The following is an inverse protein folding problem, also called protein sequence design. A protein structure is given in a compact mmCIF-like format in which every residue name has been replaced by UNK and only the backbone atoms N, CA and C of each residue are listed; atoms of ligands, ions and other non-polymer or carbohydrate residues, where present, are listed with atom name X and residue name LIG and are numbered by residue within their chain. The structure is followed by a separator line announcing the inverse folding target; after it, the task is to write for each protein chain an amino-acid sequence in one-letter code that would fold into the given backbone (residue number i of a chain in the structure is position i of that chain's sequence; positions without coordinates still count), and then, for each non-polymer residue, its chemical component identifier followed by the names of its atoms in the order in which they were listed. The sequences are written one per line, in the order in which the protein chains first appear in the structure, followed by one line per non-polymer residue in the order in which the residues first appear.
data_IF_020587547655
#
_entry.id   IF_020587547655
#
_cell.length_a   1.000
_cell.length_b   1.000
_cell.length_c   1.000
_cell.angle_alpha   90.00
_cell.angle_beta   90.00
_cell.angle_gamma   90.00
#
_symmetry.space_group_name_H-M   'P 1'
#
loop_
_entity.id
_entity.type
_entity.pdbx_description
1 polymer ?
#
# COMPACT_ATOMS: atom_id res chain seq x y z
N UNK A 1 2.19 -71.21 43.95
CA UNK A 1 0.85 -70.87 43.81
C UNK A 1 1.85 -69.25 43.30
N UNK A 2 1.89 -68.58 42.36
CA UNK A 2 2.48 -67.44 42.01
C UNK A 2 2.12 -66.67 41.23
N UNK A 3 1.45 -65.44 42.21
CA UNK A 3 0.49 -64.46 41.99
C UNK A 3 1.46 -63.12 41.78
N UNK A 4 1.71 -62.90 40.11
CA UNK A 4 2.48 -61.70 39.28
C UNK A 4 1.68 -60.93 39.36
N UNK A 5 1.80 -59.25 40.24
CA UNK A 5 1.02 -58.22 40.67
C UNK A 5 1.89 -57.47 39.39
N UNK A 6 0.77 -57.47 38.82
CA UNK A 6 1.41 -56.32 37.33
C UNK A 6 1.13 -55.38 37.94
N UNK A 7 1.84 -54.23 37.94
CA UNK A 7 1.97 -52.72 38.04
C UNK A 7 1.62 -52.04 36.95
N UNK A 8 0.51 -51.66 36.71
CA UNK A 8 -0.51 -50.44 35.69
C UNK A 8 0.42 -49.48 35.90
N UNK A 9 1.82 -48.91 35.67
CA UNK A 9 1.86 -47.36 35.64
C UNK A 9 1.09 -47.12 34.67
N UNK A 10 -0.11 -46.13 34.85
CA UNK A 10 -0.36 -45.67 34.15
C UNK A 10 0.32 -43.58 34.04
N UNK A 11 1.32 -43.89 33.08
CA UNK A 11 1.86 -42.50 32.42
C UNK A 11 0.40 -41.94 32.18
N UNK A 12 0.64 -40.92 33.11
CA UNK A 12 -0.28 -39.76 32.79
C UNK A 12 0.60 -38.85 31.95
N UNK A 13 0.74 -39.08 31.01
CA UNK A 13 1.21 -37.79 29.71
C UNK A 13 -0.04 -36.81 30.03
N UNK A 14 0.18 -35.85 30.95
CA UNK A 14 0.28 -34.54 30.89
C UNK A 14 0.15 -34.16 29.07
N UNK A 15 -0.77 -33.83 28.56
CA UNK A 15 -1.08 -33.10 27.76
C UNK A 15 -0.97 -32.11 27.96
N UNK A 16 -0.05 -31.22 28.26
CA UNK A 16 -0.06 -29.74 28.14
C UNK A 16 -0.39 -29.74 26.55
N UNK A 17 -1.91 -29.25 26.84
CA UNK A 17 -2.60 -28.16 25.59
C UNK A 17 -1.29 -27.42 25.28
N UNK A 18 -0.78 -27.18 24.81
CA UNK A 18 -0.62 -26.50 23.45
C UNK A 18 -1.97 -25.66 23.46
N UNK A 19 -2.48 -24.67 23.60
CA UNK A 19 -3.28 -23.90 23.28
C UNK A 19 -2.66 -23.05 22.38
N UNK A 20 -2.90 -23.72 21.36
CA UNK A 20 -2.20 -23.46 20.06
C UNK A 20 -2.23 -22.25 19.72
N UNK A 21 -1.46 -21.18 19.63
CA UNK A 21 -1.57 -19.87 19.49
C UNK A 21 -2.78 -19.84 17.60
N UNK A 22 -3.55 -19.66 18.08
CA UNK A 22 -4.45 -19.24 16.94
C UNK A 22 -3.83 -19.01 15.35
N UNK A 23 -3.77 -19.43 14.45
CA UNK A 23 -2.82 -19.43 13.15
C UNK A 23 -3.36 -17.50 12.72
N UNK A 24 -3.81 -16.59 13.38
CA UNK A 24 -3.72 -15.47 13.37
C UNK A 24 -3.18 -14.93 14.38
N UNK A 25 -2.19 -15.35 15.65
CA UNK A 25 -1.53 -14.75 16.67
C UNK A 25 -0.25 -13.98 15.85
N UNK A 26 0.07 -12.35 16.61
CA UNK A 26 1.51 -12.46 15.96
C UNK A 26 2.76 -13.40 16.72
N UNK A 27 3.17 -14.08 15.52
CA UNK A 27 4.42 -14.94 16.59
C UNK A 27 5.02 -13.74 17.46
N UNK A 28 5.74 -15.14 18.41
CA UNK A 28 6.75 -15.04 19.70
C UNK A 28 7.77 -14.13 19.30
N UNK A 29 8.58 -14.96 18.61
CA UNK A 29 9.93 -14.58 17.82
C UNK A 29 9.77 -14.01 16.60
N UNK A 30 11.25 -12.88 16.44
CA UNK A 30 11.30 -13.08 14.68
C UNK A 30 11.80 -14.24 14.20
N UNK A 31 12.26 -15.39 14.57
CA UNK A 31 13.03 -15.98 14.53
C UNK A 31 11.77 -16.65 12.59
N UNK A 32 12.90 -16.48 11.41
CA UNK A 32 12.26 -17.09 10.23
C UNK A 32 11.49 -16.21 9.42
N UNK A 33 10.98 -15.06 10.25
CA UNK A 33 10.05 -14.51 10.02
C UNK A 33 10.50 -13.05 8.71
N UNK A 34 9.70 -12.76 7.58
CA UNK A 34 9.86 -12.10 6.52
C UNK A 34 10.29 -10.59 6.80
N UNK A 35 11.57 -9.69 6.53
CA UNK A 35 11.27 -8.58 6.53
C UNK A 35 12.68 -8.34 7.77
N UNK A 36 12.71 -7.02 7.97
CA UNK A 36 13.51 -6.40 8.99
C UNK A 36 12.27 -5.54 9.99
N UNK A 37 13.03 -5.01 11.07
CA UNK A 37 12.47 -3.84 12.05
C UNK A 37 11.49 -4.48 12.63
N UNK A 38 10.24 -3.69 13.45
CA UNK A 38 9.70 -3.70 14.59
C UNK A 38 8.39 -4.27 13.72
N UNK A 39 7.82 -5.41 14.98
CA UNK A 39 6.35 -5.72 14.99
C UNK A 39 6.37 -5.32 16.45
N UNK A 40 4.89 -4.80 16.88
CA UNK A 40 4.51 -4.81 17.81
C UNK A 40 3.81 -5.83 18.53
N UNK A 41 4.09 -5.70 19.70
CA UNK A 41 3.48 -7.08 20.75
C UNK A 41 3.12 -6.71 22.36
N UNK A 42 2.82 -5.13 22.05
CA UNK A 42 1.74 -4.63 23.36
C UNK A 42 0.54 -6.13 23.10
N UNK A 43 -0.29 -6.18 24.43
CA UNK A 43 -1.35 -6.37 24.39
C UNK A 43 -2.43 -5.90 24.00
N UNK A 44 -2.35 -4.56 23.50
CA UNK A 44 -3.85 -3.93 23.10
C UNK A 44 -3.85 -4.27 21.58
N UNK A 45 -2.51 -4.66 21.46
CA UNK A 45 -2.06 -4.53 19.81
C UNK A 45 -2.18 -6.12 18.95
N UNK A 46 -1.40 -7.34 20.26
CA UNK A 46 -1.73 -8.69 19.90
C UNK A 46 -3.42 -8.95 19.67
N UNK A 47 -4.12 -8.40 21.03
CA UNK A 47 -5.98 -8.54 20.97
C UNK A 47 -6.05 -8.23 19.46
N UNK A 48 -5.79 -6.73 18.94
CA UNK A 48 -6.59 -6.06 17.80
C UNK A 48 -6.12 -6.73 16.83
N UNK A 49 -4.87 -7.20 16.60
CA UNK A 49 -4.51 -8.11 15.69
C UNK A 49 -4.82 -9.57 15.16
N UNK A 50 -5.50 -9.94 16.17
CA UNK A 50 -6.42 -11.43 16.25
C UNK A 50 -7.25 -11.32 15.68
N UNK A 51 -8.54 -10.01 16.35
CA UNK A 51 -9.69 -9.91 16.40
C UNK A 51 -9.43 -9.39 15.06
N UNK A 52 -9.00 -8.80 14.60
CA UNK A 52 -9.51 -8.32 13.13
C UNK A 52 -8.85 -9.40 12.33
N UNK A 53 -7.79 -9.99 11.63
CA UNK A 53 -7.63 -11.58 11.13
C UNK A 53 -8.68 -12.90 11.29
N UNK A 54 -9.03 -12.45 12.59
CA UNK A 54 -9.72 -13.59 12.60
C UNK A 54 -11.36 -13.24 12.27
N UNK A 55 -11.88 -12.07 12.29
CA UNK A 55 -12.90 -11.47 11.42
C UNK A 55 -12.75 -11.46 9.87
N UNK A 56 -11.51 -11.48 9.33
CA UNK A 56 -11.19 -10.76 7.53
C UNK A 56 -11.33 -12.55 7.92
N UNK A 57 -11.24 -13.94 8.07
CA UNK A 57 -11.12 -15.23 7.94
C UNK A 57 -12.36 -15.96 7.40
N UNK A 58 -12.99 -14.86 7.92
CA UNK A 58 -14.54 -15.53 8.10
C UNK A 58 -15.69 -15.06 6.90
N UNK A 59 -14.55 -13.77 6.02
CA UNK A 59 -15.24 -12.86 4.89
C UNK A 59 -14.62 -13.10 3.61
N UNK A 60 -13.51 -14.24 3.56
CA UNK A 60 -12.45 -14.28 1.77
C UNK A 60 -13.07 -14.64 1.60
N UNK A 61 -14.36 -15.26 1.51
CA UNK A 61 -15.32 -15.78 0.21
C UNK A 61 -16.06 -14.50 -0.05
N UNK A 62 -16.38 -13.99 0.64
CA UNK A 62 -17.14 -12.33 0.59
C UNK A 62 -16.21 -11.51 -0.44
N UNK A 63 -14.98 -11.17 0.23
CA UNK A 63 -13.95 -10.56 -0.02
C UNK A 63 -13.00 -10.75 -1.75
N UNK A 64 -13.19 -11.99 -1.78
CA UNK A 64 -12.50 -12.04 -3.32
C UNK A 64 -12.98 -11.39 -4.34
N UNK A 65 -11.52 -11.46 -5.30
CA UNK A 65 -11.90 -10.05 -6.17
C UNK A 65 -11.84 -8.82 -5.67
N UNK A 66 -11.57 -8.17 -4.30
CA UNK A 66 -12.27 -6.81 -4.27
C UNK A 66 -10.96 -6.02 -4.17
N UNK A 67 -11.29 -4.57 -4.56
CA UNK A 67 -9.88 -3.84 -4.29
C UNK A 67 -9.49 -3.20 -3.17
N UNK A 68 -8.53 -4.50 -2.29
CA UNK A 68 -8.15 -3.99 -0.71
C UNK A 68 -7.14 -2.75 -1.02
N UNK A 69 -7.72 -2.53 0.53
CA UNK A 69 -6.91 -1.10 0.81
C UNK A 69 -6.16 -1.85 2.17
N UNK A 70 -4.64 -1.92 2.06
CA UNK A 70 -3.42 -2.10 2.90
C UNK A 70 -2.74 -1.35 3.72
N UNK A 71 -2.78 -1.31 5.39
CA UNK A 71 -2.22 -0.27 6.12
C UNK A 71 -2.33 -0.64 7.08
N UNK A 72 -2.63 0.64 7.92
CA UNK A 72 -2.24 0.97 9.51
C UNK A 72 -3.57 1.44 10.18
N UNK A 73 -3.72 2.16 10.64
CA UNK A 73 -4.62 2.58 11.68
C UNK A 73 -5.28 3.85 10.65
N UNK A 74 -4.68 4.23 9.47
CA UNK A 74 -5.04 5.24 8.69
C UNK A 74 -6.26 4.68 8.14
N UNK A 75 -5.80 3.85 7.17
CA UNK A 75 -6.76 2.62 6.47
C UNK A 75 -7.70 2.26 7.41
N UNK A 76 -7.21 1.90 8.61
CA UNK A 76 -8.44 1.03 9.57
C UNK A 76 -9.45 2.07 10.14
N UNK A 77 -9.23 3.51 9.91
CA UNK A 77 -10.49 4.18 10.60
C UNK A 77 -11.27 5.28 9.63
N UNK A 78 -10.86 4.80 8.25
CA UNK A 78 -11.90 4.71 6.94
C UNK A 78 -12.79 3.97 6.90
N UNK A 79 -13.15 3.09 8.26
CA UNK A 79 -14.01 1.94 8.12
C UNK A 79 -14.58 0.80 7.12
N UNK A 80 -15.24 0.52 7.11
CA UNK A 80 -15.30 -1.44 6.28
C UNK A 80 -16.09 -0.61 4.66
N UNK A 81 -16.77 0.60 4.93
CA UNK A 81 -17.91 1.04 3.71
C UNK A 81 -17.09 2.27 3.40
N UNK A 82 -16.20 2.58 4.02
CA UNK A 82 -15.36 4.03 3.60
C UNK A 82 -16.10 5.28 3.17
N UNK A 83 -16.58 5.10 4.40
CA UNK A 83 -17.77 6.55 4.59
C UNK A 83 -18.60 6.21 3.25
N UNK A 84 -19.13 5.53 2.32
CA UNK A 84 -19.33 5.51 0.87
C UNK A 84 -18.76 6.21 0.22
N UNK A 85 -17.56 6.56 0.41
CA UNK A 85 -16.48 6.84 -1.03
C UNK A 85 -16.28 6.41 -2.43
N UNK A 86 -16.61 4.95 -2.04
CA UNK A 86 -16.50 4.09 -3.05
C UNK A 86 -17.62 3.21 -3.36
N UNK A 87 -18.64 3.88 -3.40
CA UNK A 87 -20.31 2.88 -4.17
C UNK A 87 -19.82 2.36 -5.35
N UNK A 88 -20.36 1.22 -5.74
CA UNK A 88 -20.45 0.21 -6.73
C UNK A 88 -18.75 -0.32 -7.10
N UNK A 89 -17.88 -0.07 -6.75
CA UNK A 89 -16.33 -0.68 -6.29
C UNK A 89 -16.67 -1.63 -4.94
N UNK A 90 -16.45 -3.11 -5.09
CA UNK A 90 -16.11 -4.16 -4.32
C UNK A 90 -14.47 -3.59 -3.62
N UNK A 91 -15.05 -3.63 -2.55
CA UNK A 91 -13.56 -2.99 -1.51
C UNK A 91 -13.25 -3.87 -0.42
N UNK A 92 -12.16 -4.14 0.30
CA UNK A 92 -11.50 -4.66 1.49
C UNK A 92 -10.86 -3.53 2.50
N UNK A 93 -11.25 -3.69 3.27
CA UNK A 93 -10.27 -2.90 4.22
C UNK A 93 -9.29 -3.83 4.94
N UNK A 94 -8.08 -3.73 4.71
CA UNK A 94 -7.09 -4.51 5.70
C UNK A 94 -6.12 -3.85 6.08
N UNK A 95 -6.71 -2.57 6.58
CA UNK A 95 -5.91 -1.89 7.89
C UNK A 95 -6.36 -2.26 9.39
N UNK A 96 -5.05 -2.46 10.20
CA UNK A 96 -5.00 -2.46 11.46
C UNK A 96 -3.91 -1.68 12.26
N UNK A 97 -5.19 -0.76 13.05
CA UNK A 97 -4.03 0.22 14.05
C UNK A 97 -3.20 -0.20 14.48
N UNK A 98 -2.13 0.53 14.24
CA UNK A 98 -0.30 0.06 14.90
C UNK A 98 0.14 -0.69 14.10
N UNK A 99 -0.13 -1.03 13.09
CA UNK A 99 0.73 -1.75 11.71
C UNK A 99 1.87 -1.43 11.38
N UNK A 100 2.77 -1.85 11.27
CA UNK A 100 4.17 -2.02 11.10
C UNK A 100 4.15 -2.42 9.43
N UNK A 101 5.06 -1.85 8.40
CA UNK A 101 5.69 -2.52 7.00
C UNK A 101 6.13 -3.79 7.44
N UNK A 102 6.24 -4.08 8.49
CA UNK A 102 7.17 -5.67 9.07
C UNK A 102 5.79 -6.43 8.82
N UNK A 103 4.89 -6.08 10.21
CA UNK A 103 3.47 -6.51 10.19
C UNK A 103 2.67 -6.83 8.76
N UNK A 104 2.98 -6.24 8.27
CA UNK A 104 1.77 -6.24 7.01
C UNK A 104 2.36 -7.44 6.37
N UNK A 105 3.66 -7.56 6.42
CA UNK A 105 4.39 -8.66 5.79
C UNK A 105 4.17 -9.81 5.98
N UNK A 106 4.31 -10.23 7.41
CA UNK A 106 3.37 -11.88 7.84
C UNK A 106 2.35 -11.59 7.63
N UNK A 107 1.69 -11.19 7.36
CA UNK A 107 -0.26 -11.08 7.30
C UNK A 107 -0.45 -11.21 5.94
N UNK A 108 0.05 -10.70 5.01
CA UNK A 108 -0.10 -10.19 3.66
C UNK A 108 -0.48 -11.56 2.99
N UNK A 109 -0.27 -13.02 3.02
CA UNK A 109 -0.33 -14.10 2.12
C UNK A 109 -1.91 -14.40 2.56
N UNK A 110 -2.49 -14.53 3.68
CA UNK A 110 -3.78 -14.58 4.58
C UNK A 110 -4.84 -13.75 4.36
N UNK A 111 -4.51 -12.63 4.58
CA UNK A 111 -5.37 -11.32 4.80
C UNK A 111 -5.40 -10.72 3.50
N UNK A 112 -4.77 -10.86 2.52
CA UNK A 112 -4.50 -10.17 1.15
C UNK A 112 -4.76 -11.20 0.22
N UNK A 113 -3.63 -11.84 -0.03
CA UNK A 113 -3.39 -12.71 -1.68
C UNK A 113 -4.64 -13.59 -1.42
N UNK A 114 -4.76 -14.45 -0.36
CA UNK A 114 -5.98 -15.27 -0.02
C UNK A 114 -7.27 -14.80 -0.89
N UNK A 115 -7.51 -13.68 -0.72
CA UNK A 115 -8.86 -12.65 -1.67
C UNK A 115 -8.54 -12.48 -3.18
N UNK A 116 -7.46 -13.02 -4.00
CA UNK A 116 -7.13 -12.77 -5.10
C UNK A 116 -7.67 -11.56 -5.88
N UNK A 117 -7.03 -10.31 -5.47
CA UNK A 117 -7.71 -9.28 -5.17
C UNK A 117 -7.49 -8.55 -6.72
N UNK A 118 -8.59 -7.88 -7.16
CA UNK A 118 -8.55 -6.94 -8.57
C UNK A 118 -7.47 -5.66 -8.41
N UNK A 119 -6.69 -5.43 -7.26
CA UNK A 119 -6.62 -4.26 -7.27
C UNK A 119 -5.82 -3.69 -5.53
N UNK A 120 -4.78 -3.15 -4.96
CA UNK A 120 -4.44 -2.87 -3.93
C UNK A 120 -3.91 -1.26 -3.83
N UNK A 121 -4.21 -0.73 -2.76
CA UNK A 121 -3.87 1.04 -2.25
C UNK A 121 -3.31 0.41 -1.29
N UNK A 122 -2.12 0.72 -1.20
CA UNK A 122 -0.90 0.77 0.35
C UNK A 122 -0.91 1.57 0.71
N UNK A 123 -0.92 1.90 2.06
CA UNK A 123 -0.55 3.24 2.64
C UNK A 123 0.24 2.47 4.13
N UNK A 124 1.32 2.54 4.21
CA UNK A 124 1.80 2.07 5.17
C UNK A 124 3.57 2.61 5.85
N UNK A 125 4.12 2.48 7.03
CA UNK A 125 5.48 3.36 7.46
C UNK A 125 5.53 4.16 8.00
N UNK A 126 4.26 4.87 8.66
CA UNK A 126 4.56 5.80 9.54
C UNK A 126 4.44 4.83 11.10
N UNK A 127 4.23 3.83 11.48
CA UNK A 127 4.34 3.08 12.98
C UNK A 127 5.68 2.44 13.01
N UNK A 128 5.75 2.34 11.82
CA UNK A 128 7.62 2.02 11.71
C UNK A 128 8.56 3.23 11.96
N UNK A 129 8.61 4.51 11.84
CA UNK A 129 9.17 5.52 12.60
C UNK A 129 8.75 5.52 14.56
N UNK A 130 7.53 5.39 14.85
CA UNK A 130 7.44 5.43 15.68
C UNK A 130 8.00 4.75 16.89
N UNK A 131 8.41 3.18 16.15
CA UNK A 131 9.20 2.37 16.73
C UNK A 131 10.52 2.14 16.21
N UNK A 132 10.94 3.68 15.93
CA UNK A 132 12.30 3.64 15.65
C UNK A 132 13.14 2.68 14.51
N UNK A 133 12.11 2.36 13.82
CA UNK A 133 12.78 1.70 12.61
C UNK A 133 13.53 3.07 11.17
N UNK A 134 14.51 2.73 10.75
CA UNK A 134 15.07 3.49 9.53
C UNK A 134 14.19 3.57 8.37
N UNK A 135 14.08 4.48 7.36
CA UNK A 135 13.68 4.44 6.18
C UNK A 135 13.94 3.47 5.32
N UNK A 136 15.26 3.46 5.53
CA UNK A 136 15.96 2.18 4.69
C UNK A 136 15.36 0.37 4.81
N UNK A 137 15.19 0.46 6.33
CA UNK A 137 14.22 -0.82 6.76
C UNK A 137 12.75 -0.68 6.36
N UNK A 138 12.12 -0.05 6.77
CA UNK A 138 10.74 0.55 5.91
C UNK A 138 10.58 0.34 4.52
N UNK A 139 11.31 0.52 3.43
CA UNK A 139 11.88 0.60 2.30
C UNK A 139 11.84 -0.77 1.94
N UNK A 140 13.18 -1.37 2.75
CA UNK A 140 12.94 -2.55 2.81
C UNK A 140 11.88 -3.69 2.36
N UNK A 141 11.37 -3.93 3.70
CA UNK A 141 9.71 -4.06 3.96
C UNK A 141 8.63 -3.83 2.73
N UNK A 142 8.52 -2.48 2.14
CA UNK A 142 7.73 -1.83 1.00
C UNK A 142 8.29 -3.03 0.45
N UNK A 143 9.45 -3.27 -0.29
CA UNK A 143 10.00 -3.67 -2.13
C UNK A 143 9.53 -5.19 -1.51
N UNK A 144 9.83 -5.72 -0.59
CA UNK A 144 9.15 -7.33 -0.29
C UNK A 144 7.53 -7.49 -0.41
N UNK A 145 6.79 -6.46 0.17
CA UNK A 145 5.02 -6.55 0.04
C UNK A 145 4.81 -6.57 -1.47
N UNK A 146 5.53 -5.33 -2.36
CA UNK A 146 5.34 -5.34 -3.70
C UNK A 146 5.61 -6.39 -4.58
N UNK A 147 6.96 -7.10 -4.20
CA UNK A 147 7.34 -8.28 -4.82
C UNK A 147 6.03 -9.31 -4.80
N UNK A 148 5.94 -9.70 -3.45
CA UNK A 148 4.97 -10.59 -3.28
C UNK A 148 3.69 -10.85 -3.81
N UNK A 149 2.95 -9.50 -3.87
CA UNK A 149 2.12 -9.16 -4.84
C UNK A 149 1.68 -9.20 -6.44
N UNK A 150 3.09 -8.81 -6.75
CA UNK A 150 3.46 -9.12 -7.98
C UNK A 150 3.81 -10.23 -8.77
N UNK A 151 4.59 -10.90 -7.79
CA UNK A 151 4.51 -12.21 -7.95
C UNK A 151 3.01 -13.30 -7.80
N UNK A 152 2.19 -13.18 -6.81
CA UNK A 152 0.76 -12.92 -7.06
C UNK A 152 0.10 -12.97 -8.20
N UNK A 153 0.15 -11.69 -8.56
CA UNK A 153 -0.69 -11.31 -9.60
C UNK A 153 0.31 -10.20 -10.63
N UNK A 154 1.01 -10.63 -12.17
CA UNK A 154 1.82 -9.35 -12.61
C UNK A 154 0.68 -8.72 -13.34
N UNK A 155 -0.49 -8.30 -13.42
CA UNK A 155 -1.09 -7.65 -13.78
C UNK A 155 -2.34 -6.79 -12.89
N UNK A 156 -1.96 -7.41 -12.07
CA UNK A 156 -3.43 -6.21 -11.03
C UNK A 156 -2.14 -5.36 -10.50
N UNK A 157 -3.00 -4.16 -10.81
CA UNK A 157 -2.54 -2.49 -10.61
C UNK A 157 -2.58 -2.55 -8.70
N UNK A 158 -1.52 -1.65 -8.38
CA UNK A 158 -0.97 -1.77 -7.22
C UNK A 158 -0.87 0.24 -7.00
N UNK A 159 -1.80 0.69 -5.89
CA UNK A 159 -1.58 1.90 -6.05
C UNK A 159 -0.57 2.44 -4.62
N UNK A 160 0.23 3.05 -4.65
CA UNK A 160 0.88 3.40 -3.77
C UNK A 160 1.03 4.86 -3.04
N UNK A 161 0.08 4.69 -2.02
CA UNK A 161 0.34 6.01 -1.40
C UNK A 161 1.78 6.18 -0.72
N UNK A 162 2.30 7.58 -0.91
CA UNK A 162 2.96 8.17 -0.07
C UNK A 162 2.72 7.92 1.52
N UNK A 163 3.60 7.54 2.51
CA UNK A 163 3.41 7.91 3.95
C UNK A 163 3.11 9.40 4.37
N UNK A 164 2.15 9.16 5.07
CA UNK A 164 1.25 11.09 4.63
C UNK A 164 2.48 11.43 5.96
N UNK A 165 2.34 13.19 5.85
CA UNK A 165 2.98 13.56 6.78
C UNK A 165 2.40 13.60 8.60
N UNK A 166 3.39 14.10 9.39
CA UNK A 166 2.81 14.12 10.98
C UNK A 166 3.72 15.14 11.36
N UNK A 167 4.10 14.58 12.29
CA UNK A 167 4.49 15.59 13.32
C UNK A 167 5.95 14.96 14.08
N UNK A 168 7.24 15.65 14.41
CA UNK A 168 7.85 15.44 15.40
C UNK A 168 7.33 15.14 16.85
N UNK A 169 6.36 15.81 16.92
CA UNK A 169 5.84 15.69 18.41
C UNK A 169 4.68 14.17 18.45
N UNK A 170 4.43 13.79 17.33
CA UNK A 170 4.24 12.36 17.12
C UNK A 170 5.64 11.49 16.93
N UNK A 171 6.93 11.49 17.25
CA UNK A 171 8.28 10.88 16.73
C UNK A 171 7.91 10.37 15.27
N UNK A 172 7.45 11.21 14.01
CA UNK A 172 7.45 10.86 12.71
C UNK A 172 7.59 12.17 12.32
N UNK A 173 9.05 12.86 12.39
CA UNK A 173 9.96 13.97 11.98
C UNK A 173 9.28 14.20 10.31
N UNK A 174 9.64 15.10 9.79
CA UNK A 174 8.94 15.41 8.64
C UNK A 174 9.83 15.16 7.10
N UNK A 175 11.42 15.19 7.62
CA UNK A 175 12.77 14.88 7.09
C UNK A 175 12.70 13.24 7.01
N UNK A 176 11.90 12.49 7.97
CA UNK A 176 12.04 11.05 7.68
C UNK A 176 11.25 10.49 7.05
N UNK A 177 9.98 11.08 7.13
CA UNK A 177 8.90 10.85 6.45
C UNK A 177 9.43 10.90 4.88
N UNK A 178 9.33 12.38 4.64
CA UNK A 178 10.14 12.49 3.41
C UNK A 178 11.39 12.03 2.52
N UNK A 179 11.79 11.17 3.44
CA UNK A 179 13.05 9.99 3.03
C UNK A 179 12.32 8.57 2.85
N UNK A 180 12.03 8.02 3.84
CA UNK A 180 10.77 7.07 3.16
C UNK A 180 10.26 7.40 1.81
N UNK A 181 9.25 8.06 1.65
CA UNK A 181 8.60 8.14 0.24
C UNK A 181 9.81 8.68 -0.84
N UNK A 182 10.67 9.39 -0.76
CA UNK A 182 12.01 9.30 -1.47
C UNK A 182 12.67 7.58 -2.19
N UNK A 183 12.22 7.15 -1.06
CA UNK A 183 13.05 5.59 -1.22
C UNK A 183 12.02 4.57 -2.13
N UNK A 184 10.38 4.93 -1.33
CA UNK A 184 9.19 4.60 -1.96
C UNK A 184 9.47 4.63 -3.67
N UNK A 185 9.42 5.60 -3.91
CA UNK A 185 9.45 6.20 -5.26
C UNK A 185 10.54 5.57 -5.74
N UNK A 186 11.83 5.35 -5.15
CA UNK A 186 12.99 4.72 -5.99
C UNK A 186 12.71 3.74 -6.35
N UNK A 187 12.01 2.96 -5.25
CA UNK A 187 11.80 1.29 -5.30
C UNK A 187 11.20 0.83 -6.15
N UNK A 188 10.05 1.80 -6.94
CA UNK A 188 8.85 1.53 -7.85
C UNK A 188 8.91 1.98 -9.17
N UNK A 189 10.21 3.25 -9.51
CA UNK A 189 10.53 3.97 -10.53
C UNK A 189 10.28 3.16 -11.64
N UNK A 190 10.11 3.75 -12.94
CA UNK A 190 9.42 3.03 -13.92
C UNK A 190 9.02 1.37 -13.76
N UNK A 191 8.41 1.07 -12.61
CA UNK A 191 7.04 0.36 -12.79
C UNK A 191 5.89 0.47 -13.04
N UNK A 192 5.53 -0.21 -14.40
CA UNK A 192 4.70 -0.14 -14.97
C UNK A 192 3.20 -0.55 -14.44
N UNK A 193 3.09 -1.34 -13.55
CA UNK A 193 2.38 -1.73 -12.33
C UNK A 193 1.64 -1.10 -10.80
N UNK A 194 3.01 -0.74 -10.46
CA UNK A 194 2.82 0.32 -9.43
C UNK A 194 2.13 1.86 -9.91
N UNK A 195 1.70 2.40 -9.84
CA UNK A 195 1.36 3.75 -9.44
C UNK A 195 1.39 4.49 -8.27
N UNK A 196 1.80 5.71 -8.10
CA UNK A 196 2.40 6.83 -6.88
C UNK A 196 1.19 7.55 -6.92
N UNK A 197 0.57 7.52 -5.97
CA UNK A 197 -0.03 9.00 -5.25
C UNK A 197 0.72 9.84 -4.33
N UNK A 198 0.94 11.20 -4.73
CA UNK A 198 1.74 11.65 -3.61
C UNK A 198 0.74 12.47 -2.65
N UNK A 199 0.37 11.53 -1.52
CA UNK A 199 0.00 12.62 -0.76
C UNK A 199 0.81 13.10 0.23
N UNK A 200 2.13 13.26 0.41
CA UNK A 200 2.81 14.18 0.58
C UNK A 200 2.33 15.92 0.34
N UNK A 201 2.05 16.06 -0.92
CA UNK A 201 1.73 17.09 -1.53
C UNK A 201 0.08 17.62 -1.22
N UNK A 202 -0.43 16.40 -0.68
CA UNK A 202 -2.15 16.63 -0.10
C UNK A 202 -2.45 17.24 1.10
N UNK A 203 -1.06 17.02 2.02
CA UNK A 203 -1.74 16.65 3.19
C UNK A 203 -0.32 17.84 4.17
N UNK A 204 0.62 17.94 3.75
CA UNK A 204 1.98 18.78 3.95
C UNK A 204 1.61 19.95 3.92
N UNK A 205 2.26 21.14 5.53
CA UNK A 205 2.02 22.41 4.99
C UNK A 205 2.84 22.89 5.11
N UNK A 206 3.52 24.24 5.34
CA UNK A 206 4.90 24.34 4.56
C UNK A 206 6.09 24.15 5.59
N UNK A 207 5.71 23.47 6.74
CA UNK A 207 7.02 22.80 7.95
C UNK A 207 7.10 21.76 7.87
N UNK A 208 6.42 20.72 6.92
CA UNK A 208 6.22 19.40 6.76
C UNK A 208 5.71 18.67 7.52
N UNK A 209 4.55 19.16 8.64
CA UNK A 209 3.77 18.61 9.64
C UNK A 209 2.52 18.61 8.67
N UNK A 210 1.55 17.69 9.16
CA UNK A 210 0.56 17.25 8.46
C UNK A 210 -0.79 18.40 8.83
N UNK A 211 -1.62 19.05 7.85
CA UNK A 211 -2.50 19.89 7.87
C UNK A 211 -3.54 19.74 9.08
N UNK A 212 -3.45 20.68 10.20
CA UNK A 212 -4.48 20.20 11.23
C UNK A 212 -5.97 20.07 10.90
N UNK A 213 -5.83 20.73 9.78
CA UNK A 213 -7.34 20.83 9.34
C UNK A 213 -8.17 19.40 9.14
N UNK A 214 -7.20 18.48 8.44
CA UNK A 214 -7.35 17.54 8.05
C UNK A 214 -6.76 16.38 8.71
N UNK A 215 -6.14 16.60 9.98
CA UNK A 215 -5.97 16.13 10.85
C UNK A 215 -5.66 16.56 12.35
N UNK A 216 -6.35 16.45 12.97
CA UNK A 216 -6.61 17.05 14.20
C UNK A 216 -5.40 16.78 15.01
N UNK A 217 -5.22 15.74 15.45
CA UNK A 217 -3.97 15.30 16.27
C UNK A 217 -2.98 14.63 15.57
N UNK A 218 -2.48 15.65 14.39
CA UNK A 218 -1.35 15.24 13.17
C UNK A 218 -1.12 14.09 13.32
N UNK A 219 -2.10 13.35 12.95
CA UNK A 219 -1.64 11.66 12.67
C UNK A 219 -3.10 10.89 11.41
N UNK A 220 -4.00 11.16 12.07
CA UNK A 220 -4.93 10.60 12.22
C UNK A 220 -5.88 11.59 11.31
N UNK A 221 -5.96 11.48 9.90
CA UNK A 221 -7.69 12.38 9.18
C UNK A 221 -8.68 12.22 10.15
N UNK A 222 -9.45 13.29 9.88
CA UNK A 222 -10.63 13.48 9.96
C UNK A 222 -11.42 12.96 8.78
N UNK A 223 -13.03 13.61 8.61
CA UNK A 223 -13.95 13.50 7.53
C UNK A 223 -12.91 14.16 5.89
N UNK A 224 -13.02 15.86 6.46
CA UNK A 224 -12.08 16.09 5.33
C UNK A 224 -10.68 15.53 5.20
N UNK A 225 -9.90 15.27 5.93
CA UNK A 225 -9.13 14.46 5.35
C UNK A 225 -9.36 12.96 4.47
N UNK A 226 -10.19 12.08 4.87
CA UNK A 226 -10.54 11.18 4.07
C UNK A 226 -11.30 11.67 2.51
N UNK A 227 -12.26 12.35 2.87
CA UNK A 227 -12.90 12.96 1.79
C UNK A 227 -11.67 13.98 0.40
N UNK A 228 -11.02 14.32 0.88
CA UNK A 228 -9.27 14.55 0.18
C UNK A 228 -8.72 13.37 -0.43
N UNK A 229 -8.33 12.41 0.53
CA UNK A 229 -7.55 11.21 -0.19
C UNK A 229 -8.65 10.67 -0.70
N UNK A 230 -9.81 10.49 -0.73
CA UNK A 230 -10.83 9.90 -1.57
C UNK A 230 -10.61 10.13 -2.68
N UNK A 231 -10.91 11.93 -3.01
CA UNK A 231 -11.30 12.83 -4.24
C UNK A 231 -9.52 12.46 -5.13
N UNK A 232 -8.27 12.52 -4.65
CA UNK A 232 -7.06 12.01 -4.92
C UNK A 232 -6.83 10.98 -5.44
N UNK A 233 -8.01 9.89 -4.83
CA UNK A 233 -7.56 8.15 -5.35
C UNK A 233 -8.73 7.98 -6.17
N UNK A 234 -9.66 8.39 -6.83
CA UNK A 234 -11.07 8.47 -7.79
C UNK A 234 -10.07 8.31 -9.05
N UNK A 235 -9.23 9.22 -9.44
CA UNK A 235 -9.29 9.57 -10.94
C UNK A 235 -8.14 8.56 -11.13
N UNK A 236 -7.47 7.95 -10.35
CA UNK A 236 -6.31 6.24 -10.62
C UNK A 236 -7.62 5.22 -10.45
N UNK A 237 -8.65 5.41 -9.73
CA UNK A 237 -9.07 3.90 -9.50
C UNK A 237 -9.75 4.25 -10.59
N UNK A 238 -10.20 4.86 -11.10
CA UNK A 238 -10.94 5.28 -12.53
C UNK A 238 -9.92 5.29 -13.56
N UNK A 239 -9.09 5.48 -13.70
CA UNK A 239 -7.79 4.73 -14.97
C UNK A 239 -7.81 3.01 -14.77
N UNK A 240 -8.02 2.43 -13.47
CA UNK A 240 -7.60 1.45 -13.44
C UNK A 240 -8.48 0.30 -13.66
N UNK A 241 -10.17 0.98 -14.24
CA UNK A 241 -11.43 0.47 -14.49
C UNK A 241 -12.08 0.19 -13.31
N UNK A 242 -11.75 0.38 -11.82
CA UNK A 242 -12.34 0.33 -10.92
C UNK A 242 -13.43 0.91 -10.81
N UNK A 243 -13.71 2.15 -11.07
CA UNK A 243 -14.72 3.37 -11.39
C UNK A 243 -15.07 3.00 -12.59
N UNK A 244 -16.45 3.97 -12.88
CA UNK A 244 -16.45 4.62 -14.02
C UNK A 244 -15.44 5.73 -14.32
N UNK A 245 -15.35 6.08 -15.21
CA UNK A 245 -14.48 7.56 -15.41
C UNK A 245 -15.83 8.61 -15.59
N UNK A 246 -16.20 10.03 -15.44
CA UNK A 246 -17.24 10.66 -15.81
C UNK A 246 -17.12 10.43 -17.14
N UNK A 247 -18.15 10.90 -17.83
CA UNK A 247 -17.76 10.40 -19.62
C UNK A 247 -16.58 11.69 -19.84
N UNK A 248 -16.02 11.11 -20.47
CA UNK A 248 -15.05 12.18 -21.37
C UNK A 248 -15.60 12.25 -21.94
N UNK A 249 -16.40 13.53 -21.93
CA UNK A 249 -17.36 14.58 -23.36
C UNK A 249 -16.39 14.86 -24.47
N UNK A 250 -14.94 14.89 -24.54
CA UNK A 250 -13.99 15.34 -25.00
C UNK A 250 -14.13 14.68 -26.61
N UNK A 251 -14.45 15.33 -27.89
CA UNK A 251 -14.17 14.70 -28.90
C UNK A 251 -13.49 15.27 -29.68
N UNK A 252 -12.77 15.02 -30.41
CA UNK A 252 -11.60 15.11 -31.12
C UNK A 252 -11.94 15.99 -32.18
N UNK A 253 -11.18 17.19 -32.31
CA UNK A 253 -12.08 18.26 -33.75
C UNK A 253 -11.50 17.81 -34.57
N UNK A 254 -12.08 17.22 -36.00
CA UNK A 254 -11.67 16.88 -37.43
C UNK A 254 -9.61 17.46 -37.74
N UNK A 255 -9.07 16.98 -38.23
CA UNK A 255 -7.59 17.30 -38.36
C UNK A 255 -6.76 16.94 -37.11
N UNK A 256 -6.85 17.11 -36.42
CA UNK A 256 -6.38 16.24 -34.99
C UNK A 256 -6.26 14.94 -34.61
N UNK A 257 -4.82 14.49 -34.54
CA UNK A 257 -4.62 13.36 -34.72
C UNK A 257 -4.10 12.40 -32.90
N UNK A 258 -4.69 11.26 -32.43
CA UNK A 258 -4.03 11.37 -30.91
C UNK A 258 -2.63 11.15 -31.04
N UNK A 259 -1.99 11.57 -30.24
CA UNK A 259 -0.35 11.59 -29.88
C UNK A 259 -0.20 10.33 -29.31
N UNK A 260 -1.08 9.72 -28.46
CA UNK A 260 -0.82 8.87 -27.40
C UNK A 260 -1.29 7.49 -28.57
N UNK A 261 -0.67 5.99 -28.39
CA UNK A 261 -1.62 5.02 -28.63
C UNK A 261 -2.20 4.60 -27.74
N UNK A 262 -2.77 4.77 -27.35
CA UNK A 262 -3.48 4.20 -26.21
C UNK A 262 -2.52 2.99 -26.03
N UNK A 263 -1.59 1.90 -26.23
CA UNK A 263 -1.26 1.15 -25.47
C UNK A 263 0.00 1.41 -24.96
N UNK A 264 1.09 2.32 -24.94
CA UNK A 264 2.34 2.11 -24.65
C UNK A 264 2.93 3.44 -25.06
N UNK A 265 4.44 3.87 -24.44
CA UNK A 265 4.94 5.17 -24.89
C UNK A 265 5.46 5.09 -26.01
N UNK A 266 4.95 4.03 -26.68
CA UNK A 266 5.92 4.07 -28.40
C UNK A 266 5.89 5.93 -28.90
N UNK A 267 6.52 6.16 -29.76
CA UNK A 267 6.70 7.98 -30.18
C UNK A 267 7.72 8.64 -29.32
N UNK A 268 7.16 8.70 -27.89
CA UNK A 268 7.56 9.20 -26.99
C UNK A 268 8.96 8.93 -26.15
N UNK A 269 9.41 10.67 -25.78
CA UNK A 269 11.15 9.79 -25.07
C UNK A 269 10.96 11.59 -24.62
N UNK A 270 12.29 11.47 -24.13
CA UNK A 270 12.91 12.81 -23.43
C UNK A 270 13.67 13.24 -24.55
N UNK A 271 13.59 14.67 -24.54
CA UNK A 271 14.96 15.79 -25.48
C UNK A 271 15.25 16.24 -24.50
N UNK A 272 16.49 16.89 -24.71
CA UNK A 272 17.35 18.20 -24.61
C UNK A 272 17.26 18.92 -24.83
N UNK A 273 16.57 19.95 -23.88
CA UNK A 273 15.95 21.29 -24.26
C UNK A 273 16.97 22.21 -25.42
N UNK A 274 17.82 22.10 -24.82
CA UNK A 274 19.02 23.35 -26.16
C UNK A 274 18.96 22.64 -27.42
N UNK A 275 19.16 21.10 -27.42
CA UNK A 275 19.98 21.03 -28.78
C UNK A 275 18.38 20.18 -29.17
N UNK A 276 17.31 19.89 -28.98
CA UNK A 276 16.22 19.16 -29.30
C UNK A 276 16.22 17.65 -29.62
N UNK A 277 17.67 17.47 -29.75
CA UNK A 277 17.58 15.96 -29.60
C UNK A 277 17.18 14.78 -28.24
N UNK A 278 17.05 13.83 -29.02
CA UNK A 278 16.06 12.72 -28.25
C UNK A 278 17.04 12.42 -27.26
N UNK A 279 16.95 11.98 -26.03
CA UNK A 279 17.94 11.82 -25.07
C UNK A 279 17.65 10.08 -24.02
N UNK A 280 16.42 10.03 -24.54
CA UNK A 280 15.57 8.44 -24.46
C UNK A 280 14.81 8.16 -25.42
N UNK A 281 14.39 7.20 -25.73
CA UNK A 281 12.76 6.51 -26.39
C UNK A 281 12.07 5.99 -25.31
N UNK A 282 11.05 5.82 -25.68
CA UNK A 282 10.01 4.43 -24.99
C UNK A 282 9.48 3.84 -25.90
N UNK A 283 9.79 3.62 -26.87
CA UNK A 283 9.17 3.05 -27.54
C UNK A 283 8.98 1.36 -26.83
N UNK A 284 7.72 0.71 -27.17
CA UNK A 284 6.88 -0.13 -26.45
C UNK A 284 7.24 -0.37 -24.85
N UNK A 285 7.71 0.76 -24.47
CA UNK A 285 7.78 0.94 -22.83
C UNK A 285 6.66 0.67 -22.13
N UNK A 286 5.98 0.18 -21.40
CA UNK A 286 4.44 0.68 -20.27
C UNK A 286 4.72 2.10 -19.34
N UNK A 287 6.36 2.34 -19.18
CA UNK A 287 6.80 3.63 -18.50
C UNK A 287 7.71 4.14 -18.97
N UNK A 288 7.85 5.45 -18.51
CA UNK A 288 9.10 6.52 -18.88
C UNK A 288 10.22 6.03 -17.76
N UNK A 289 11.24 5.65 -18.38
CA UNK A 289 12.62 5.50 -17.33
C UNK A 289 12.35 6.32 -15.88
N UNK A 290 12.33 7.57 -15.84
CA UNK A 290 11.74 7.90 -14.59
C UNK A 290 10.25 7.78 -13.63
N UNK A 291 9.15 7.00 -14.61
CA UNK A 291 8.14 6.76 -14.11
C UNK A 291 7.12 7.79 -13.85
N UNK A 292 7.41 8.80 -14.44
CA UNK A 292 6.57 9.94 -14.53
C UNK A 292 5.38 9.87 -15.65
N UNK A 293 5.57 8.99 -16.59
CA UNK A 293 4.39 8.81 -17.37
C UNK A 293 4.85 7.28 -17.72
N UNK A 294 3.33 6.81 -17.23
CA UNK A 294 2.72 5.26 -17.47
C UNK A 294 1.63 5.29 -18.33
N UNK A 295 1.47 4.35 -19.53
CA UNK A 295 0.35 3.85 -20.05
C UNK A 295 -0.82 3.18 -19.08
N UNK A 296 -1.31 3.21 -18.72
CA UNK A 296 -2.99 2.25 -18.13
C UNK A 296 -3.77 2.37 -18.74
N UNK A 297 -4.58 1.53 -18.84
CA UNK A 297 -6.07 1.54 -19.45
C UNK A 297 -6.42 2.34 -21.01
N UNK A 298 -5.52 2.52 -21.83
CA UNK A 298 -5.59 3.56 -22.73
C UNK A 298 -5.71 4.90 -22.62
N UNK A 299 -4.88 5.34 -21.30
CA UNK A 299 -4.66 6.43 -20.92
C UNK A 299 -3.41 6.69 -20.76
N UNK A 300 -2.65 7.98 -20.91
CA UNK A 300 -1.27 8.39 -20.31
C UNK A 300 -1.40 9.28 -19.24
N UNK A 301 -0.76 8.06 -18.35
CA UNK A 301 -1.06 9.10 -16.65
C UNK A 301 0.37 9.39 -16.29
N UNK A 302 0.28 11.02 -15.82
CA UNK A 302 1.07 11.51 -15.26
C UNK A 302 1.30 11.60 -14.22
N UNK A 303 2.03 10.60 -13.89
CA UNK A 303 2.68 10.81 -11.89
C UNK A 303 3.66 11.76 -11.59
N UNK A 304 3.39 12.73 -10.52
CA UNK A 304 4.34 13.42 -9.84
C UNK A 304 5.61 13.01 -9.13
N UNK A 305 6.22 12.90 -9.49
CA UNK A 305 7.85 12.35 -8.77
C UNK A 305 8.05 12.93 -7.12
N UNK A 306 8.38 12.40 -6.35
CA UNK A 306 8.65 12.92 -5.13
C UNK A 306 9.47 13.61 -4.95
N UNK A 307 10.53 13.97 -5.75
CA UNK A 307 11.94 15.07 -5.85
C UNK A 307 11.68 15.67 -7.23
N UNK A 308 11.74 16.87 -6.54
CA UNK A 308 11.98 18.14 -7.73
C UNK A 308 10.91 18.44 -9.38
N UNK A 309 10.76 19.43 -8.89
CA UNK A 309 10.29 20.05 -10.47
C UNK A 309 11.27 20.49 -11.54
N UNK A 310 11.46 19.24 -12.01
CA UNK A 310 12.28 19.07 -13.47
C UNK A 310 11.02 18.76 -14.69
N UNK A 311 10.98 20.22 -15.38
CA UNK A 311 10.29 20.19 -16.29
C UNK A 311 10.79 19.47 -17.40
N UNK A 312 9.99 18.31 -17.82
CA UNK A 312 11.22 17.37 -19.03
C UNK A 312 10.09 17.54 -19.89
N UNK A 313 11.09 17.81 -21.41
CA UNK A 313 9.80 18.27 -22.12
C UNK A 313 9.95 16.56 -22.94
N UNK A 314 8.79 16.23 -23.18
CA UNK A 314 8.47 14.65 -23.99
C UNK A 314 8.63 15.11 -25.29
#
# INVERSE_FOLDING_TARGET
MNTKRILLLLSFVFALDLLGASKFSIPATDEGLPGEGPIRRYAWFKNLWEKKRTGWAKQVNQDQGALVFLGDSITQGWGDDFRGHFKGVKVANRGISGDTTRGVLIRLKEDVLSLNPKGVVILIGTNDLEEKATPEVISGNLKLIIAALKKHNAKMPIILCNTFPSSASKRRPADQIKKINQLYFAAVKGDAQVTVLDTWLLFADAKGDAKKLEFPDLLHPNQIGYDKWASALRPLLATHGFMETQSDDFKMEPGFVSLFNGKDLTGWGFRNQRTQKKTATFDGKKASNDGRYVSINDRLVVTTPAEGRRVQQL
#
